data_IF_352326929834
#
_entry.id   IF_352326929834
#
_cell.length_a   1.000
_cell.length_b   1.000
_cell.length_c   1.000
_cell.angle_alpha   90.00
_cell.angle_beta   90.00
_cell.angle_gamma   90.00
#
_symmetry.space_group_name_H-M   'P 1'
#
loop_
_entity.id
_entity.type
_entity.pdbx_description
1 polymer ?
#
# COMPACT_ATOMS: atom_id res chain seq x y z
N UNK A 1 27.47 -12.58 -25.59
CA UNK A 1 26.74 -11.81 -25.38
C UNK A 1 25.17 -11.66 -26.07
N UNK A 2 24.17 -12.11 -25.09
CA UNK A 2 22.75 -12.48 -25.42
C UNK A 2 21.94 -11.66 -24.97
N UNK A 3 21.65 -10.89 -25.60
CA UNK A 3 20.48 -9.78 -25.31
C UNK A 3 18.92 -10.11 -25.40
N UNK A 4 18.72 -10.50 -24.01
CA UNK A 4 17.86 -11.18 -24.10
C UNK A 4 16.42 -10.01 -23.64
N UNK A 5 15.47 -9.65 -24.86
CA UNK A 5 14.25 -8.53 -24.98
C UNK A 5 13.14 -9.18 -24.03
N UNK A 6 13.08 -7.97 -23.00
CA UNK A 6 12.11 -8.41 -22.01
C UNK A 6 10.51 -7.57 -23.09
N UNK A 7 9.85 -8.93 -23.46
CA UNK A 7 8.41 -8.39 -23.45
C UNK A 7 7.09 -8.13 -23.05
N UNK A 8 6.71 -6.97 -22.64
CA UNK A 8 5.43 -7.46 -22.53
C UNK A 8 4.89 -6.97 -20.96
N UNK A 9 4.21 -7.44 -20.11
CA UNK A 9 3.56 -7.12 -18.54
C UNK A 9 4.58 -6.97 -17.26
N UNK A 10 5.78 -7.48 -17.12
CA UNK A 10 7.12 -7.57 -16.55
C UNK A 10 7.24 -6.09 -16.16
N UNK A 11 7.10 -5.05 -17.44
CA UNK A 11 7.73 -3.58 -16.75
C UNK A 11 6.78 -3.01 -16.77
N UNK A 12 5.73 -2.87 -15.95
CA UNK A 12 4.75 -2.13 -15.34
C UNK A 12 4.74 -2.27 -13.72
N UNK A 13 4.89 -3.49 -13.48
CA UNK A 13 5.48 -4.19 -12.17
C UNK A 13 6.92 -3.70 -11.43
N UNK A 14 7.92 -3.87 -12.54
CA UNK A 14 9.24 -2.97 -12.20
C UNK A 14 9.46 -1.70 -11.76
N UNK A 15 8.46 -0.72 -11.89
CA UNK A 15 8.47 0.93 -11.96
C UNK A 15 7.89 1.35 -10.80
N UNK A 16 7.47 -0.22 -9.82
CA UNK A 16 6.82 0.57 -8.25
C UNK A 16 7.97 0.32 -7.11
N UNK A 17 9.11 -0.21 -7.85
CA UNK A 17 10.20 -0.37 -6.44
C UNK A 17 11.18 0.40 -7.36
N UNK A 18 11.27 1.83 -6.87
CA UNK A 18 12.39 2.68 -7.03
C UNK A 18 12.93 2.68 -6.24
N UNK A 19 13.98 2.34 -5.61
CA UNK A 19 15.62 1.90 -5.37
C UNK A 19 16.52 1.48 -5.79
N UNK A 20 17.95 1.52 -5.75
CA UNK A 20 18.97 0.90 -6.52
C UNK A 20 19.22 -0.76 -5.75
N UNK A 21 17.68 -0.93 -6.51
CA UNK A 21 18.01 -2.61 -5.76
C UNK A 21 18.88 -3.30 -7.14
N UNK A 22 20.03 -4.11 -7.30
CA UNK A 22 20.57 -4.83 -8.38
C UNK A 22 19.48 -6.03 -8.01
N UNK A 23 19.02 -6.46 -9.31
CA UNK A 23 18.91 -7.86 -9.01
C UNK A 23 19.70 -9.16 -9.17
N UNK A 24 19.64 -9.68 -8.23
CA UNK A 24 20.70 -10.39 -7.69
C UNK A 24 20.53 -12.05 -8.52
N UNK A 25 19.52 -12.33 -9.05
CA UNK A 25 19.12 -13.52 -9.68
C UNK A 25 17.89 -13.62 -10.56
N UNK A 26 17.71 -14.76 -11.64
CA UNK A 26 16.62 -15.07 -12.43
C UNK A 26 16.88 -16.66 -12.66
N UNK A 27 15.39 -17.23 -11.99
CA UNK A 27 15.39 -18.64 -12.32
C UNK A 27 14.26 -18.65 -13.33
N UNK A 28 14.38 -19.71 -14.32
CA UNK A 28 13.61 -20.11 -15.50
C UNK A 28 13.52 -21.77 -15.09
N UNK A 29 12.09 -22.02 -16.09
CA UNK A 29 12.01 -23.56 -15.81
C UNK A 29 12.27 -24.10 -17.29
N UNK A 30 12.29 -25.03 -17.43
CA UNK A 30 12.98 -26.50 -18.44
C UNK A 30 13.03 -25.79 -19.86
N UNK A 31 11.56 -24.98 -20.09
CA UNK A 31 11.12 -24.40 -21.89
C UNK A 31 11.81 -22.93 -21.23
N UNK A 32 12.74 -22.35 -20.61
CA UNK A 32 13.06 -21.05 -20.31
C UNK A 32 12.24 -20.05 -19.99
N UNK A 33 10.94 -20.04 -18.98
CA UNK A 33 10.27 -18.84 -18.87
C UNK A 33 10.71 -18.46 -17.27
N UNK A 34 10.62 -17.30 -17.33
CA UNK A 34 11.18 -16.45 -16.28
C UNK A 34 9.95 -17.28 -14.51
N UNK A 35 10.70 -17.77 -13.96
CA UNK A 35 9.95 -18.08 -12.42
C UNK A 35 9.90 -17.43 -11.58
N UNK A 36 11.38 -17.12 -11.39
CA UNK A 36 11.19 -15.88 -10.12
C UNK A 36 13.19 -15.15 -10.53
N UNK A 37 12.70 -13.79 -9.73
CA UNK A 37 13.67 -12.59 -9.66
C UNK A 37 14.06 -12.16 -8.29
N UNK A 38 14.81 -12.92 -7.62
CA UNK A 38 15.45 -12.11 -6.17
C UNK A 38 16.24 -10.83 -6.77
N UNK A 39 15.71 -9.73 -5.97
CA UNK A 39 16.70 -8.91 -5.21
C UNK A 39 17.46 -8.76 -4.01
N UNK A 40 18.72 -7.90 -3.88
CA UNK A 40 19.78 -7.80 -3.40
C UNK A 40 19.31 -7.42 -1.74
N UNK A 41 17.74 -6.90 -2.05
CA UNK A 41 17.19 -6.15 -0.34
C UNK A 41 16.28 -7.36 0.17
N UNK A 42 16.08 -8.59 -0.38
CA UNK A 42 15.54 -9.62 -0.22
C UNK A 42 14.00 -9.64 -0.42
N UNK A 43 13.81 -8.79 -1.78
CA UNK A 43 12.87 -8.78 -2.21
C UNK A 43 12.17 -10.03 -3.47
N UNK A 44 11.28 -10.75 -3.62
CA UNK A 44 11.26 -11.58 -4.72
C UNK A 44 10.15 -11.52 -5.62
N UNK A 45 9.82 -11.70 -6.80
CA UNK A 45 8.50 -12.20 -7.59
C UNK A 45 9.16 -13.63 -7.99
N UNK A 46 7.69 -14.61 -7.91
CA UNK A 46 7.80 -15.78 -8.22
C UNK A 46 6.09 -15.91 -9.42
N UNK A 47 6.68 -16.40 -10.76
CA UNK A 47 5.55 -16.68 -11.56
C UNK A 47 5.43 -17.76 -11.96
N UNK A 48 3.94 -18.03 -12.00
CA UNK A 48 3.43 -19.40 -12.33
C UNK A 48 2.44 -19.29 -13.57
N UNK A 49 2.80 -20.24 -14.52
CA UNK A 49 2.04 -20.40 -15.72
C UNK A 49 1.03 -21.75 -16.18
N UNK A 50 0.27 -21.52 -17.28
CA UNK A 50 -0.73 -22.11 -17.23
C UNK A 50 0.09 -23.29 -18.86
N UNK A 51 -0.57 -24.43 -19.12
CA UNK A 51 0.13 -24.70 -20.11
C UNK A 51 0.04 -24.01 -21.36
N UNK A 52 -0.37 -23.23 -21.74
CA UNK A 52 -0.38 -22.24 -22.84
C UNK A 52 0.54 -21.44 -22.98
N UNK A 53 1.16 -21.04 -21.63
CA UNK A 53 2.07 -20.57 -21.50
C UNK A 53 2.17 -18.74 -20.61
N UNK A 54 0.48 -18.50 -20.36
CA UNK A 54 -0.10 -17.88 -19.73
C UNK A 54 0.41 -17.50 -18.31
N UNK A 55 0.40 -16.60 -18.04
CA UNK A 55 0.63 -16.02 -16.37
C UNK A 55 -0.32 -16.55 -15.74
N UNK A 56 -0.43 -17.17 -15.17
CA UNK A 56 -1.37 -17.79 -13.81
C UNK A 56 -1.65 -16.81 -12.57
N UNK A 57 -0.35 -16.59 -12.09
CA UNK A 57 -0.46 -15.83 -10.79
C UNK A 57 1.08 -15.24 -10.96
N UNK A 58 1.14 -14.05 -9.74
CA UNK A 58 2.59 -13.71 -9.73
C UNK A 58 2.57 -13.04 -8.12
N UNK A 59 3.56 -13.93 -7.64
CA UNK A 59 3.68 -13.50 -6.01
C UNK A 59 4.78 -12.66 -5.94
N UNK A 60 4.60 -11.35 -5.26
CA UNK A 60 5.11 -10.69 -4.75
C UNK A 60 5.74 -10.96 -3.11
N UNK A 61 7.17 -11.25 -2.89
CA UNK A 61 7.43 -11.18 -1.48
C UNK A 61 8.40 -10.42 -1.87
N UNK A 62 8.16 -8.80 -0.65
CA UNK A 62 8.34 -8.31 -0.30
C UNK A 62 9.56 -8.43 1.02
N UNK A 63 10.53 -8.10 0.81
CA UNK A 63 12.20 -8.40 2.01
C UNK A 63 11.18 -8.16 3.21
N UNK A 64 11.24 -9.15 4.31
CA UNK A 64 10.70 -8.99 5.71
C UNK A 64 12.08 -8.98 5.98
N UNK A 65 13.09 -8.27 5.87
CA UNK A 65 13.75 -8.36 6.58
C UNK A 65 13.85 -6.78 7.19
N UNK A 66 14.11 -6.89 8.61
CA UNK A 66 14.25 -5.56 9.52
C UNK A 66 13.75 -4.23 8.71
N UNK A 67 12.80 -3.31 9.27
CA UNK A 67 12.72 -2.01 7.92
C UNK A 67 13.71 -1.48 8.55
N UNK A 68 14.56 -1.76 7.17
CA UNK A 68 15.84 -0.44 7.42
C UNK A 68 15.20 0.88 7.91
N UNK A 69 15.98 1.23 8.64
CA UNK A 69 15.99 2.77 9.40
C UNK A 69 15.80 3.58 8.54
N UNK A 70 16.38 3.18 7.08
CA UNK A 70 16.96 4.08 5.90
C UNK A 70 16.12 4.25 5.14
N UNK A 71 14.84 3.59 4.76
CA UNK A 71 13.96 3.91 4.26
C UNK A 71 13.04 5.46 4.61
N UNK A 72 12.92 6.00 3.36
CA UNK A 72 12.00 7.07 4.25
C UNK A 72 10.37 6.75 4.22
N UNK A 73 10.13 6.85 5.23
CA UNK A 73 8.79 6.87 5.23
C UNK A 73 7.80 8.00 5.10
N UNK A 74 7.30 8.32 3.90
CA UNK A 74 6.53 9.80 4.03
C UNK A 74 5.28 9.84 4.71
N UNK A 75 4.89 10.91 5.01
CA UNK A 75 3.54 11.43 5.29
C UNK A 75 2.29 11.06 4.49
N UNK A 76 2.18 9.55 4.48
CA UNK A 76 1.07 9.30 3.71
C UNK A 76 -0.54 8.50 4.54
N UNK A 77 -1.37 8.93 3.32
CA UNK A 77 -2.84 8.73 3.96
C UNK A 77 -3.37 7.85 2.75
N UNK A 78 -3.63 6.77 3.29
CA UNK A 78 -3.92 5.94 2.32
C UNK A 78 -5.73 5.65 1.90
N UNK A 79 -6.63 4.97 0.79
CA UNK A 79 -7.89 5.13 0.92
C UNK A 79 -8.43 4.04 2.49
N UNK A 80 -10.08 4.17 2.18
CA UNK A 80 -10.58 3.22 3.45
C UNK A 80 -10.69 2.22 2.20
N UNK A 81 -11.08 0.96 2.78
CA UNK A 81 -10.96 -0.28 2.54
C UNK A 81 -12.20 -0.69 3.14
N UNK A 82 -13.42 -1.36 2.54
CA UNK A 82 -14.17 -1.24 1.55
C UNK A 82 -14.28 0.13 1.40
N UNK A 83 -14.40 1.20 -0.20
CA UNK A 83 -14.74 1.87 -0.60
C UNK A 83 -16.12 1.70 -1.89
N UNK A 84 -16.85 1.99 -2.53
CA UNK A 84 -17.82 2.43 -1.11
C UNK A 84 -18.35 1.18 -0.23
N UNK A 85 -19.24 0.89 0.51
CA UNK A 85 -19.59 -0.16 1.34
C UNK A 85 -19.98 0.87 2.44
N UNK A 86 -20.30 -0.53 3.61
CA UNK A 86 -20.84 -0.11 5.02
C UNK A 86 -20.31 -1.08 5.75
N UNK A 87 -20.05 -0.58 7.28
CA UNK A 87 -19.51 -1.70 8.30
C UNK A 87 -18.37 -1.25 8.75
N UNK A 88 -17.52 -2.49 9.07
CA UNK A 88 -16.40 -2.11 9.48
C UNK A 88 -15.56 -1.69 7.83
N UNK A 89 -14.14 -1.20 8.68
CA UNK A 89 -13.45 -0.70 7.55
C UNK A 89 -12.17 -0.02 8.45
N UNK A 90 -11.23 -0.19 7.46
CA UNK A 90 -9.79 0.01 7.49
C UNK A 90 -9.29 1.31 6.89
N UNK A 91 -8.22 2.01 7.18
CA UNK A 91 -7.62 3.21 6.28
C UNK A 91 -5.78 2.76 7.23
N UNK A 92 -5.34 2.53 6.24
CA UNK A 92 -3.41 2.64 6.37
C UNK A 92 -2.83 4.16 6.49
N UNK A 93 -2.11 4.24 7.54
CA UNK A 93 -1.18 5.50 7.32
C UNK A 93 0.11 5.69 8.02
N UNK A 94 0.74 6.54 7.05
CA UNK A 94 2.45 6.34 7.46
C UNK A 94 3.04 7.86 8.14
N UNK A 95 3.62 7.99 9.07
CA UNK A 95 4.05 9.17 9.72
C UNK A 95 5.24 9.08 9.47
N UNK A 96 6.30 10.06 8.93
CA UNK A 96 7.91 10.25 8.99
C UNK A 96 8.88 10.27 10.07
N UNK A 97 8.21 10.91 11.55
CA UNK A 97 8.96 11.11 12.52
C UNK A 97 7.90 10.73 13.87
N UNK A 98 8.29 11.12 14.78
CA UNK A 98 7.28 11.23 16.20
C UNK A 98 6.99 12.28 16.02
N UNK A 99 5.50 12.30 16.20
CA UNK A 99 4.31 13.80 16.51
C UNK A 99 3.01 13.43 16.92
N UNK A 100 2.93 14.13 17.48
CA UNK A 100 1.29 14.62 17.97
C UNK A 100 0.14 14.36 16.65
N UNK A 101 -0.46 13.44 16.25
CA UNK A 101 -1.26 12.79 15.07
C UNK A 101 -2.73 12.98 15.78
N UNK A 102 -3.66 13.57 14.55
CA UNK A 102 -4.94 13.48 14.48
C UNK A 102 -5.50 13.06 13.23
N UNK A 103 -6.54 11.74 13.10
CA UNK A 103 -7.05 11.18 12.51
C UNK A 103 -8.81 11.40 12.45
N UNK A 104 -9.38 12.68 12.12
CA UNK A 104 -10.62 12.99 11.98
C UNK A 104 -11.58 12.41 10.68
N UNK A 105 -12.80 12.54 10.83
CA UNK A 105 -13.62 11.77 9.57
C UNK A 105 -14.83 13.64 9.86
N UNK A 106 -14.95 13.83 8.87
CA UNK A 106 -16.15 14.94 8.78
C UNK A 106 -17.62 14.40 7.51
N UNK A 107 -18.41 14.71 7.97
CA UNK A 107 -19.96 14.97 6.95
C UNK A 107 -19.38 16.50 5.83
N UNK A 108 -20.39 16.27 5.04
CA UNK A 108 -20.36 17.31 4.47
C UNK A 108 -20.93 18.55 3.97
N UNK A 109 -20.82 18.58 5.42
CA UNK A 109 -21.30 19.96 6.15
C UNK A 109 -20.29 20.39 6.97
N UNK A 110 -19.21 19.59 7.28
CA UNK A 110 -17.59 19.85 7.76
C UNK A 110 -18.13 19.70 9.70
N UNK A 111 -18.78 18.74 9.77
CA UNK A 111 -19.05 18.61 11.19
C UNK A 111 -18.47 16.69 11.28
N UNK A 112 -17.13 17.21 12.37
CA UNK A 112 -16.83 16.06 12.65
C UNK A 112 -18.06 15.00 13.17
N UNK A 113 -17.82 13.75 12.68
CA UNK A 113 -18.67 12.19 12.70
C UNK A 113 -17.94 11.50 13.58
N UNK A 114 -16.65 11.40 13.86
CA UNK A 114 -15.60 10.62 14.39
C UNK A 114 -13.86 11.06 14.65
N UNK A 115 -13.48 10.76 15.48
CA UNK A 115 -12.00 10.73 16.18
C UNK A 115 -11.00 9.35 16.05
N UNK A 116 -10.60 9.03 15.37
CA UNK A 116 -9.64 7.84 14.59
C UNK A 116 -8.72 7.81 15.73
N UNK A 117 -7.45 8.77 15.74
CA UNK A 117 -6.70 8.78 16.54
C UNK A 117 -6.47 10.35 16.76
N UNK A 118 -5.90 10.78 17.99
CA UNK A 118 -5.51 11.50 18.40
C UNK A 118 -4.72 11.60 20.17
N UNK A 119 -3.22 11.90 19.17
CA UNK A 119 -2.12 11.03 20.55
C UNK A 119 -1.00 11.46 19.65
N UNK A 120 -0.11 11.25 20.43
CA UNK A 120 1.64 11.12 20.00
C UNK A 120 1.66 9.64 19.51
N UNK A 121 2.35 9.10 18.26
CA UNK A 121 2.48 8.29 17.92
C UNK A 121 4.50 8.30 17.21
N UNK A 122 4.88 7.46 17.18
CA UNK A 122 6.36 7.18 16.77
C UNK A 122 6.26 6.94 14.97
N UNK A 123 7.99 7.56 14.56
CA UNK A 123 7.69 7.03 13.40
C UNK A 123 7.20 5.66 12.71
N UNK A 124 6.01 5.52 12.01
CA UNK A 124 5.76 4.42 11.53
C UNK A 124 4.71 3.88 10.86
N UNK A 125 4.29 2.83 10.16
CA UNK A 125 3.06 2.82 9.61
C UNK A 125 1.67 2.36 10.55
N UNK A 126 0.99 2.69 10.07
CA UNK A 126 -0.12 2.25 11.54
C UNK A 126 -1.65 1.81 10.27
N UNK A 127 -2.61 1.47 10.98
CA UNK A 127 -3.74 1.33 10.28
C UNK A 127 -5.04 1.56 11.53
N UNK A 128 -6.28 2.34 10.95
CA UNK A 128 -7.06 2.75 11.58
C UNK A 128 -8.26 1.70 11.64
N UNK A 129 -8.95 1.08 12.74
CA UNK A 129 -10.14 0.35 12.14
C UNK A 129 -11.20 1.12 12.56
N UNK A 130 -12.57 1.53 12.06
CA UNK A 130 -13.65 1.87 12.43
C UNK A 130 -15.03 1.44 11.85
N UNK A 131 -16.06 1.39 12.81
CA UNK A 131 -17.07 0.84 12.11
C UNK A 131 -18.22 2.39 11.62
N UNK A 132 -19.06 2.18 10.21
CA UNK A 132 -19.83 2.88 9.79
C UNK A 132 -20.89 2.54 9.85
N UNK A 133 -21.06 1.61 10.67
CA UNK A 133 -23.01 1.38 10.81
C UNK A 133 -24.18 2.19 11.39
N UNK A 134 -23.51 3.30 12.26
CA UNK A 134 -24.15 4.52 12.69
C UNK A 134 -24.40 5.52 11.60
N UNK A 135 -23.54 5.72 10.79
CA UNK A 135 -23.59 7.09 9.51
C UNK A 135 -24.77 6.60 8.83
N UNK A 136 -25.30 7.45 8.40
CA UNK A 136 -26.34 7.20 6.79
C UNK A 136 -25.69 7.41 5.75
N UNK A 137 -25.99 6.94 4.51
CA UNK A 137 -25.19 6.92 3.39
C UNK A 137 -25.46 7.92 2.63
N UNK A 138 -23.95 8.12 2.16
CA UNK A 138 -23.55 9.24 1.82
C UNK A 138 -21.91 9.45 1.58
N UNK A 139 -21.20 10.77 1.85
CA UNK A 139 -19.86 11.24 1.64
C UNK A 139 -19.87 11.76 2.43
N UNK A 140 -18.72 11.45 2.88
CA UNK A 140 -17.65 11.64 4.37
C UNK A 140 -16.18 11.84 3.77
N UNK A 141 -15.49 13.14 4.58
CA UNK A 141 -13.97 13.52 4.48
C UNK A 141 -13.26 12.91 5.68
N UNK A 142 -12.06 12.47 5.28
CA UNK A 142 -11.55 12.14 6.43
C UNK A 142 -10.10 12.87 6.22
N UNK A 143 -9.12 13.37 7.24
CA UNK A 143 -8.18 14.01 7.49
C UNK A 143 -7.12 13.80 8.39
N UNK A 144 -5.91 13.35 7.80
CA UNK A 144 -4.72 12.92 8.79
C UNK A 144 -4.07 14.25 8.63
N UNK A 145 -3.47 14.57 10.08
CA UNK A 145 -2.96 16.07 10.38
C UNK A 145 -1.63 15.54 11.54
N UNK A 146 -0.41 16.10 10.88
CA UNK A 146 0.74 15.80 12.25
C UNK A 146 1.60 17.08 11.70
N UNK A 147 1.70 18.12 12.83
CA UNK A 147 3.56 19.23 12.48
C UNK A 147 2.78 20.24 11.17
N UNK A 148 2.10 20.25 10.87
CA UNK A 148 1.23 21.42 10.38
C UNK A 148 1.12 20.60 8.85
N UNK A 149 1.37 19.43 8.50
CA UNK A 149 1.20 18.40 7.44
C UNK A 149 0.08 17.93 7.44
N UNK A 150 -0.94 18.38 6.16
CA UNK A 150 -2.46 17.62 6.30
C UNK A 150 -2.39 16.86 5.26
N UNK A 151 -3.01 15.27 4.92
CA UNK A 151 -3.86 14.42 4.12
C UNK A 151 -4.81 14.49 4.27
N UNK A 152 -5.40 14.89 3.45
CA UNK A 152 -7.51 14.34 3.21
C UNK A 152 -7.72 13.33 2.04
N UNK A 153 -9.07 12.41 1.83
CA UNK A 153 -9.17 11.56 1.49
C UNK A 153 -10.82 11.77 1.63
N UNK A 154 -11.64 10.83 0.82
CA UNK A 154 -12.79 10.78 0.56
C UNK A 154 -13.45 9.47 0.98
N UNK A 155 -14.73 8.79 1.22
CA UNK A 155 -15.84 7.68 1.71
C UNK A 155 -16.55 7.91 1.44
N UNK A 156 -17.24 6.58 0.45
CA UNK A 156 -18.69 6.84 0.84
C UNK A 156 -19.63 5.69 1.21
N UNK A 157 -20.39 5.68 1.90
CA UNK A 157 -21.12 4.72 2.76
C UNK A 157 -22.37 4.60 2.09
N UNK A 158 -22.70 2.98 1.73
CA UNK A 158 -23.95 2.93 1.14
C UNK A 158 -24.13 1.42 2.00
N UNK A 159 -25.52 1.55 1.90
CA UNK A 159 -26.35 0.27 2.36
C UNK A 159 -26.90 -0.19 1.23
#
# INVERSE_FOLDING_TARGET
MTKTVLRGAALAVLLALQGPTAVENYQHDAIGRLTDVSYANGGSFHYTYDANGNILSVIVSLATGVADASTPIEFVLGPTTPNPGSGPRRMAFAIPARGHVTLRVFDVSGREVATLYDRVLDRGRYSAQFSTDRWGNGVYFYRLEMGGHVRAGRLVVLR
#
